data_IF_091177734994
#
_entry.id   IF_091177734994
#
_cell.length_a   1.000
_cell.length_b   1.000
_cell.length_c   1.000
_cell.angle_alpha   90.00
_cell.angle_beta   90.00
_cell.angle_gamma   90.00
#
_symmetry.space_group_name_H-M   'P 1'
#
loop_
_entity.id
_entity.type
_entity.pdbx_description
1 polymer ?
#
# COMPACT_ATOMS: atom_id res chain seq x y z
N UNK A 1 13.38 4.10 13.98
CA UNK A 1 13.21 4.23 12.50
C UNK A 1 13.08 2.74 12.06
N UNK A 2 13.66 1.90 12.26
CA UNK A 2 13.44 0.83 11.59
C UNK A 2 11.89 0.66 11.18
N UNK A 3 11.52 -0.07 12.46
CA UNK A 3 10.00 -0.39 12.57
C UNK A 3 8.97 0.64 12.15
N UNK A 4 9.37 1.90 11.99
CA UNK A 4 8.57 3.02 11.85
C UNK A 4 8.80 2.89 10.51
N UNK A 5 9.44 2.88 9.59
CA UNK A 5 9.36 2.72 7.88
C UNK A 5 8.44 1.04 7.27
N UNK A 6 8.88 -0.02 8.33
CA UNK A 6 7.87 -0.86 8.09
C UNK A 6 6.66 -0.58 7.92
N UNK A 7 6.39 0.08 8.83
CA UNK A 7 5.28 0.54 9.13
C UNK A 7 4.41 0.69 7.86
N UNK A 8 5.18 1.99 7.83
CA UNK A 8 4.92 2.73 6.58
C UNK A 8 4.69 2.48 5.48
N UNK A 9 5.80 0.69 5.37
CA UNK A 9 5.87 0.55 4.09
C UNK A 9 4.76 -0.76 3.94
N UNK A 10 4.05 -1.03 5.14
CA UNK A 10 3.01 -2.03 5.10
C UNK A 10 1.61 -1.74 4.92
N UNK A 11 1.63 -0.26 5.27
CA UNK A 11 0.44 0.55 4.70
C UNK A 11 0.19 0.87 3.14
N UNK A 12 1.37 1.78 2.92
CA UNK A 12 1.09 1.84 1.28
C UNK A 12 1.76 1.07 0.64
N UNK A 13 2.17 -0.80 0.74
CA UNK A 13 2.80 -1.32 -0.37
C UNK A 13 1.61 -1.78 -1.51
N UNK A 14 0.35 -2.06 -1.13
CA UNK A 14 -0.53 -2.38 -2.16
C UNK A 14 -0.46 -0.82 -3.40
N UNK A 15 -0.98 0.17 -2.50
CA UNK A 15 -1.16 1.33 -3.98
C UNK A 15 0.43 1.63 -4.36
N UNK A 16 1.20 1.29 -3.84
CA UNK A 16 2.56 1.29 -4.57
C UNK A 16 2.75 -0.26 -5.69
N UNK A 17 2.39 -0.75 -5.32
CA UNK A 17 1.75 -2.01 -6.28
C UNK A 17 1.42 -2.12 -7.34
N UNK A 18 -0.36 -1.54 -7.05
CA UNK A 18 -0.82 -0.79 -8.31
C UNK A 18 -0.15 0.33 -9.13
N UNK A 19 0.91 1.13 -8.88
CA UNK A 19 1.85 2.02 -10.13
C UNK A 19 2.84 1.49 -10.47
N UNK A 20 3.22 -0.03 -10.01
CA UNK A 20 3.81 -1.06 -10.51
C UNK A 20 4.69 -2.15 -9.67
N UNK A 21 4.56 -3.00 -10.08
CA UNK A 21 5.08 -4.36 -9.58
C UNK A 21 6.70 -4.34 -8.84
N UNK A 22 7.42 -3.78 -10.00
CA UNK A 22 8.81 -3.22 -10.28
C UNK A 22 8.98 -2.32 -8.94
N UNK A 23 8.23 -1.01 -8.71
CA UNK A 23 8.11 -0.79 -7.65
C UNK A 23 8.40 -1.12 -6.16
N UNK A 24 7.45 -2.25 -5.72
CA UNK A 24 7.47 -2.79 -5.00
C UNK A 24 7.84 -3.86 -4.89
N UNK A 25 9.08 -4.27 -5.86
CA UNK A 25 9.59 -5.22 -5.83
C UNK A 25 10.85 -4.22 -5.08
N UNK A 26 11.03 -3.21 -5.72
CA UNK A 26 12.41 -2.18 -5.14
C UNK A 26 12.65 -1.80 -3.90
N UNK A 27 11.29 -1.43 -3.03
CA UNK A 27 11.38 -0.75 -1.94
C UNK A 27 11.23 -2.13 -0.55
N UNK A 28 10.57 -3.67 -1.35
CA UNK A 28 11.33 -4.75 -0.74
C UNK A 28 13.00 -4.94 -0.72
N UNK A 29 13.39 -4.47 -1.70
CA UNK A 29 14.75 -4.78 -1.92
C UNK A 29 15.54 -4.15 -0.42
N UNK A 30 15.16 -2.20 -0.91
CA UNK A 30 15.99 -1.77 -0.10
C UNK A 30 15.27 -1.71 1.59
N UNK A 31 14.60 -2.63 2.15
CA UNK A 31 14.24 -2.42 3.37
C UNK A 31 14.93 -3.71 3.92
N UNK A 32 15.17 -4.73 3.12
CA UNK A 32 15.76 -5.89 3.62
C UNK A 32 17.94 -5.68 3.91
N UNK A 33 18.13 -4.15 2.65
CA UNK A 33 19.41 -4.38 2.91
C UNK A 33 19.63 -2.85 4.41
N UNK A 34 18.30 -2.32 4.45
CA UNK A 34 18.28 -1.32 5.32
C UNK A 34 18.65 -1.44 6.32
N UNK A 35 19.90 -0.89 7.43
CA UNK A 35 20.56 -0.28 8.71
C UNK A 35 21.05 0.54 9.55
N UNK A 36 21.05 1.70 8.28
CA UNK A 36 21.38 3.00 8.93
C UNK A 36 20.33 3.96 8.79
N UNK A 37 19.74 5.03 9.33
CA UNK A 37 19.07 6.08 9.08
C UNK A 37 19.15 6.69 7.86
N UNK A 38 20.27 6.82 7.09
CA UNK A 38 20.27 7.25 5.93
C UNK A 38 19.46 6.68 4.56
N UNK A 39 19.65 5.20 4.96
CA UNK A 39 18.66 3.85 4.30
C UNK A 39 17.59 4.07 4.61
N UNK A 40 16.81 4.41 5.62
CA UNK A 40 15.73 4.74 6.24
C UNK A 40 15.13 6.10 5.69
N UNK A 41 15.75 6.77 5.79
CA UNK A 41 15.55 8.02 4.81
C UNK A 41 15.40 8.36 3.65
N UNK A 42 16.21 7.14 2.70
CA UNK A 42 16.26 6.73 1.23
C UNK A 42 14.56 6.04 1.39
N UNK A 43 14.46 5.18 2.21
CA UNK A 43 13.07 4.56 1.45
C UNK A 43 11.93 5.38 1.50
N UNK A 44 11.57 6.26 2.76
CA UNK A 44 10.57 6.92 2.76
C UNK A 44 10.75 8.08 1.32
N UNK A 45 11.75 8.60 1.56
CA UNK A 45 11.92 9.14 0.05
C UNK A 45 11.40 8.91 -1.00
N UNK A 46 11.30 7.49 -1.57
CA UNK A 46 11.05 6.66 -2.26
C UNK A 46 10.19 6.29 -2.47
N UNK A 47 9.38 6.00 -0.86
CA UNK A 47 8.23 5.92 -1.31
C UNK A 47 7.18 7.10 -1.54
N UNK A 48 7.59 7.85 -0.99
CA UNK A 48 6.84 9.55 -1.59
C UNK A 48 7.01 10.01 -2.64
N UNK A 49 8.16 9.85 -3.29
CA UNK A 49 8.36 9.70 -4.81
C UNK A 49 7.06 9.11 -5.99
N UNK A 50 7.00 7.67 -5.29
CA UNK A 50 6.39 6.64 -6.22
C UNK A 50 5.14 6.68 -5.49
N UNK A 51 4.79 7.02 -4.86
CA UNK A 51 3.24 7.75 -4.50
C UNK A 51 2.56 8.65 -5.54
N UNK A 52 3.84 9.57 -6.16
CA UNK A 52 3.02 10.76 -7.36
C UNK A 52 2.99 10.07 -8.76
N UNK A 53 3.32 8.89 -8.74
CA UNK A 53 3.38 8.00 -10.02
C UNK A 53 1.88 7.90 -9.68
N UNK A 54 1.18 7.69 -11.78
CA UNK A 54 0.33 7.00 -12.15
C UNK A 54 0.14 5.91 -11.87
N UNK A 55 -0.86 5.27 -11.56
CA UNK A 55 -1.16 3.44 -11.63
C UNK A 55 -1.29 2.93 -12.90
N UNK A 56 -0.39 1.68 -13.45
CA UNK A 56 -0.55 1.43 -14.29
C UNK A 56 -1.96 0.24 -14.26
N UNK A 57 -2.21 0.24 -15.43
CA UNK A 57 -3.88 -0.80 -15.65
C UNK A 57 -3.77 -2.44 -15.38
N UNK A 58 -2.66 -2.85 -15.80
CA UNK A 58 -1.80 -4.18 -15.57
C UNK A 58 -1.44 -4.33 -14.27
N UNK A 59 -0.81 -3.84 -13.33
CA UNK A 59 -0.49 -3.52 -12.24
C UNK A 59 -1.79 -3.71 -11.27
N UNK A 60 -2.46 -3.06 -11.41
CA UNK A 60 -4.00 -2.72 -11.10
C UNK A 60 -4.71 -3.92 -10.78
N UNK A 61 -5.52 -4.42 -12.09
CA UNK A 61 -5.07 -5.78 -11.86
C UNK A 61 -4.50 -6.73 -11.36
N UNK A 62 -3.57 -6.91 -11.67
CA UNK A 62 -2.61 -8.10 -10.83
C UNK A 62 -2.96 -7.72 -8.85
N UNK A 63 -2.91 -6.49 -8.59
CA UNK A 63 -3.02 -6.10 -7.22
C UNK A 63 -4.18 -6.38 -6.43
N UNK A 64 -5.72 -5.99 -7.37
CA UNK A 64 -6.44 -6.60 -7.15
C UNK A 64 -6.77 -8.34 -6.68
N UNK A 65 -6.30 -9.23 -7.93
CA UNK A 65 -5.94 -10.44 -7.37
C UNK A 65 -5.00 -10.84 -6.00
N UNK A 66 -4.08 -10.17 -6.46
CA UNK A 66 -3.27 -10.31 -5.13
C UNK A 66 -4.30 -10.04 -3.48
N UNK A 67 -5.22 -9.07 -3.24
CA UNK A 67 -5.48 -8.62 -2.61
C UNK A 67 -6.61 -9.72 -1.91
N UNK A 68 -7.81 -10.06 -3.16
CA UNK A 68 -8.33 -10.97 -3.57
C UNK A 68 -7.87 -12.44 -2.89
N UNK A 69 -6.46 -13.00 -3.02
CA UNK A 69 -5.84 -14.10 -2.22
C UNK A 69 -5.75 -13.85 -0.69
N UNK A 70 -5.85 -12.97 -0.27
CA UNK A 70 -6.42 -12.91 1.10
C UNK A 70 -7.91 -13.70 1.90
N UNK A 71 -8.39 -13.51 0.49
CA UNK A 71 -10.22 -13.83 1.01
C UNK A 71 -10.41 -15.01 0.51
N UNK A 72 -9.76 -15.75 -0.67
CA UNK A 72 -10.11 -16.92 -1.22
C UNK A 72 -10.38 -18.52 -0.73
N UNK A 73 -10.05 -18.31 0.88
CA UNK A 73 -9.89 -19.49 1.26
C UNK A 73 -11.23 -19.18 2.30
N UNK A 74 -11.87 -18.24 2.60
CA UNK A 74 -13.24 -17.88 3.71
C UNK A 74 -14.00 -18.14 2.69
N UNK A 75 -13.88 -17.18 1.82
CA UNK A 75 -15.25 -16.68 0.71
C UNK A 75 -16.10 -17.41 -0.02
N UNK A 76 -17.35 -17.17 0.14
CA UNK A 76 -18.25 -18.03 -0.40
C UNK A 76 -17.61 -18.40 -2.12
N UNK A 77 -18.50 -19.09 -2.83
CA UNK A 77 -18.73 -19.13 -3.90
C UNK A 77 -19.82 -17.78 -4.76
N UNK A 78 -20.40 -17.53 -4.01
CA UNK A 78 -21.13 -15.88 -4.32
C UNK A 78 -19.88 -15.10 -4.30
N UNK A 79 -19.20 -14.55 -3.54
CA UNK A 79 -18.74 -13.67 -3.44
C UNK A 79 -17.30 -13.55 -4.49
N UNK A 80 -17.08 -15.06 -4.16
CA UNK A 80 -15.94 -15.20 -5.90
C UNK A 80 -16.36 -15.13 -6.62
N UNK A 81 -18.10 -15.07 -7.40
CA UNK A 81 -18.62 -15.26 -8.75
C UNK A 81 -18.51 -13.93 -8.37
N UNK A 82 -18.34 -12.84 -7.39
CA UNK A 82 -19.01 -11.30 -7.51
C UNK A 82 -17.91 -10.48 -7.79
N UNK A 83 -16.71 -11.19 -7.40
CA UNK A 83 -15.04 -10.62 -7.65
C UNK A 83 -14.82 -11.12 -8.92
N UNK A 84 -14.60 -12.12 -9.29
CA UNK A 84 -14.53 -11.84 -10.92
C UNK A 84 -15.61 -11.25 -12.42
N UNK A 85 -16.76 -11.27 -11.48
CA UNK A 85 -17.37 -10.27 -12.30
C UNK A 85 -17.03 -8.87 -12.13
N UNK A 86 -16.74 -8.25 -11.06
CA UNK A 86 -15.51 -6.67 -11.16
C UNK A 86 -14.48 -6.81 -11.54
N UNK A 87 -13.62 -7.63 -11.30
CA UNK A 87 -12.37 -7.89 -12.05
C UNK A 87 -12.56 -8.39 -13.85
N UNK A 88 -13.41 -8.63 -14.07
CA UNK A 88 -13.65 -8.61 -15.33
C UNK A 88 -13.76 -7.27 -16.43
N UNK A 89 -14.94 -6.93 -15.57
CA UNK A 89 -15.07 -5.51 -15.88
C UNK A 89 -13.84 -4.80 -16.09
N UNK A 90 -12.90 -4.41 -14.76
CA UNK A 90 -11.95 -4.22 -14.97
C UNK A 90 -11.05 -4.31 -15.78
N UNK A 91 -10.70 -5.41 -16.15
CA UNK A 91 -10.10 -5.79 -17.24
C UNK A 91 -10.28 -5.61 -18.87
N UNK A 92 -11.92 -5.00 -19.15
CA UNK A 92 -12.25 -4.32 -20.24
C UNK A 92 -12.02 -3.23 -20.55
N UNK A 93 -11.16 -2.39 -19.12
CA UNK A 93 -11.12 -0.98 -19.28
C UNK A 93 -9.76 -1.14 -20.55
N UNK A 94 -9.56 0.20 -21.32
CA UNK A 94 -8.58 0.77 -22.50
C UNK A 94 -7.43 1.66 -22.44
N UNK A 95 -7.59 2.20 -21.36
CA UNK A 95 -6.96 2.80 -20.61
C UNK A 95 -5.62 2.37 -20.47
N UNK A 96 -4.33 2.10 -19.97
CA UNK A 96 -3.18 2.38 -19.93
C UNK A 96 -2.50 2.51 -18.67
N UNK A 97 -2.83 3.66 -17.93
CA UNK A 97 -2.49 4.42 -16.93
C UNK A 97 -3.47 5.14 -16.09
N UNK A 98 -3.57 5.34 -15.02
CA UNK A 98 -4.86 6.32 -14.36
C UNK A 98 -3.70 7.14 -13.47
N UNK A 99 -4.74 8.77 -13.06
CA UNK A 99 -4.39 9.13 -12.10
C UNK A 99 -5.12 8.81 -10.94
N UNK A 100 -6.71 8.91 -11.64
CA UNK A 100 -7.81 8.41 -10.42
C UNK A 100 -8.37 6.97 -11.05
N UNK A 101 -8.60 6.58 -9.95
CA UNK A 101 -8.93 5.23 -9.91
C UNK A 101 -10.71 5.23 -11.44
N UNK A 102 -10.74 4.26 -12.39
CA UNK A 102 -12.39 4.20 -13.18
C UNK A 102 -13.23 3.84 -12.31
N UNK A 103 -14.38 3.89 -12.62
CA UNK A 103 -15.17 3.61 -11.65
C UNK A 103 -15.54 2.09 -11.55
N UNK A 104 -14.87 1.01 -12.87
CA UNK A 104 -15.25 -0.01 -12.81
C UNK A 104 -13.82 -0.51 -11.52
N UNK A 105 -12.73 -0.12 -11.19
CA UNK A 105 -12.06 -0.49 -10.30
C UNK A 105 -12.10 -0.20 -8.77
N UNK A 106 -13.03 1.08 -8.77
CA UNK A 106 -13.94 1.73 -7.69
C UNK A 106 -14.83 0.54 -7.16
N UNK A 107 -15.37 -0.37 -7.64
CA UNK A 107 -16.24 -0.82 -7.28
C UNK A 107 -15.62 -2.26 -7.00
N UNK A 108 -14.23 -3.19 -7.34
CA UNK A 108 -13.78 -4.19 -7.42
C UNK A 108 -13.11 -3.64 -5.74
N UNK A 109 -12.54 -2.47 -5.72
CA UNK A 109 -12.09 -1.92 -4.03
C UNK A 109 -13.03 -2.10 -3.21
N UNK A 110 -14.32 -1.59 -3.59
CA UNK A 110 -15.63 -1.32 -2.66
C UNK A 110 -16.06 -2.96 -2.25
N UNK A 111 -15.83 -3.92 -3.33
CA UNK A 111 -16.19 -5.13 -2.66
C UNK A 111 -15.23 -5.49 -1.81
N UNK A 112 -14.16 -5.44 -2.28
CA UNK A 112 -12.99 -6.14 -1.18
C UNK A 112 -13.36 -5.46 -0.02
N UNK A 113 -13.54 -3.96 -0.06
CA UNK A 113 -13.78 -3.58 1.13
C UNK A 113 -14.91 -4.13 2.05
N UNK A 114 -15.89 -4.49 1.64
CA UNK A 114 -17.01 -5.27 2.16
C UNK A 114 -16.29 -6.64 2.51
N UNK A 115 -15.69 -7.56 1.79
CA UNK A 115 -15.15 -8.54 2.18
C UNK A 115 -14.05 -8.63 3.76
N UNK A 116 -13.10 -7.08 3.94
CA UNK A 116 -12.77 -6.83 4.81
C UNK A 116 -12.81 -6.70 6.15
N UNK A 117 -14.19 -6.04 5.87
CA UNK A 117 -15.27 -6.19 7.32
C UNK A 117 -15.80 -7.44 7.73
N UNK A 118 -16.05 -8.39 6.62
CA UNK A 118 -16.48 -9.58 7.00
C UNK A 118 -15.83 -10.62 7.21
N UNK A 119 -14.24 -10.77 6.74
CA UNK A 119 -13.07 -11.54 7.00
C UNK A 119 -11.83 -10.66 7.35
N UNK A 120 -11.75 -10.43 8.40
CA UNK A 120 -10.63 -9.20 8.44
C UNK A 120 -9.47 -9.65 8.54
N UNK A 121 -7.96 -8.78 7.51
CA UNK A 121 -6.85 -9.08 7.70
C UNK A 121 -6.24 -7.95 8.23
N UNK A 122 -5.29 -8.15 8.91
CA UNK A 122 -4.57 -7.08 9.84
C UNK A 122 -3.92 -5.87 8.75
N UNK A 123 -3.52 -7.19 7.65
CA UNK A 123 -2.47 -6.20 6.92
C UNK A 123 -2.81 -5.47 5.73
N UNK A 124 -4.58 -5.89 5.48
CA UNK A 124 -5.85 -4.90 4.58
C UNK A 124 -6.12 -3.96 5.32
N UNK A 125 -6.73 -4.20 6.74
CA UNK A 125 -6.90 -2.96 7.96
C UNK A 125 -6.34 -1.68 7.77
N UNK A 126 -4.76 -1.95 7.76
CA UNK A 126 -4.15 -1.00 7.48
C UNK A 126 -3.43 -0.13 6.17
N UNK A 127 -4.17 -0.90 5.35
CA UNK A 127 -3.71 -0.39 3.71
C UNK A 127 -4.37 1.23 3.94
N UNK A 128 -3.22 2.20 3.16
CA UNK A 128 -4.16 3.46 3.25
C UNK A 128 -4.96 3.08 1.34
N UNK A 129 -5.17 2.36 1.07
CA UNK A 129 -6.17 1.64 -0.08
C UNK A 129 -7.49 1.42 0.44
N UNK A 130 -7.53 1.10 1.03
CA UNK A 130 -8.98 1.05 2.14
C UNK A 130 -9.00 2.06 3.34
N UNK A 131 -8.10 2.91 3.71
CA UNK A 131 -8.46 4.12 4.32
C UNK A 131 -7.34 5.10 3.49
N UNK A 132 -8.41 5.62 2.79
CA UNK A 132 -7.50 6.85 1.65
C UNK A 132 -7.78 8.40 2.36
N UNK A 133 -8.35 8.08 3.56
CA UNK A 133 -8.32 9.73 4.41
C UNK A 133 -7.73 9.82 5.24
N UNK A 134 -6.53 8.26 5.33
CA UNK A 134 -5.71 8.73 6.24
C UNK A 134 -4.14 9.18 5.10
N UNK A 135 -3.38 10.54 5.97
CA UNK A 135 -2.19 10.62 5.40
C UNK A 135 -1.27 9.21 5.18
N UNK A 136 -0.30 9.60 4.57
CA UNK A 136 0.12 8.39 3.97
C UNK A 136 1.53 7.94 4.68
N UNK A 137 1.19 8.93 5.55
CA UNK A 137 2.92 8.67 6.20
C UNK A 137 2.53 9.02 7.89
N UNK A 138 0.70 8.98 8.14
CA UNK A 138 0.47 8.31 9.18
C UNK A 138 0.52 7.02 9.93
N UNK A 139 1.19 6.78 10.73
CA UNK A 139 1.37 5.33 11.32
C UNK A 139 1.18 5.19 12.85
N UNK A 140 0.74 3.94 13.41
CA UNK A 140 0.21 3.79 14.76
C UNK A 140 1.42 3.48 15.32
N UNK A 141 1.45 4.72 16.60
CA UNK A 141 2.69 4.25 17.32
C UNK A 141 1.78 4.24 19.30
N UNK A 142 2.19 3.36 19.99
CA UNK A 142 2.07 3.58 21.22
C UNK A 142 1.33 4.68 22.33
N UNK A 143 1.99 5.47 21.61
CA UNK A 143 1.70 6.58 22.45
C UNK A 143 0.37 7.62 22.01
N UNK A 144 -0.03 7.86 20.72
CA UNK A 144 -0.12 8.66 19.52
C UNK A 144 0.60 8.28 18.16
N UNK A 145 -0.73 8.45 17.49
CA UNK A 145 -0.09 8.78 15.97
C UNK A 145 0.89 9.24 15.81
N UNK A 146 1.84 9.20 14.93
CA UNK A 146 3.37 8.95 14.47
C UNK A 146 3.05 9.83 13.09
N UNK A 147 3.53 11.02 12.35
CA UNK A 147 3.58 11.29 11.24
C UNK A 147 5.46 11.03 11.09
N UNK A 148 5.16 10.54 9.83
CA UNK A 148 6.92 10.17 9.32
C UNK A 148 7.08 11.26 8.38
N UNK A 149 8.19 11.83 8.73
CA UNK A 149 8.22 12.62 7.48
C UNK A 149 9.68 13.55 7.50
N UNK A 150 10.32 14.35 7.21
CA UNK A 150 11.64 14.98 6.72
C UNK A 150 11.95 15.23 8.32
N UNK A 151 11.69 15.89 9.11
CA UNK A 151 11.75 16.29 10.62
C UNK A 151 11.90 15.26 11.05
N UNK A 152 11.19 14.13 11.22
CA UNK A 152 11.41 12.20 11.62
C UNK A 152 12.90 12.47 11.42
N UNK A 153 13.72 12.38 10.80
CA UNK A 153 14.91 12.14 10.67
C UNK A 153 15.95 13.23 10.64
N UNK A 154 15.55 14.48 10.93
CA UNK A 154 16.81 15.64 11.69
C UNK A 154 16.44 15.56 13.27
N UNK A 155 15.84 15.25 13.82
CA UNK A 155 15.72 14.95 15.12
C UNK A 155 16.72 13.53 15.72
N UNK A 156 16.68 13.03 14.70
CA UNK A 156 17.65 11.38 15.10
C UNK A 156 19.05 11.54 14.90
N UNK A 157 19.71 13.03 14.01
CA UNK A 157 21.18 13.18 13.53
C UNK A 157 21.25 13.92 14.55
N UNK A 158 20.33 15.03 15.43
CA UNK A 158 21.29 15.85 16.68
C UNK A 158 21.16 14.69 18.36
N UNK A 159 21.05 13.46 17.72
CA UNK A 159 21.11 12.76 18.78
C UNK A 159 22.14 11.74 18.82
N UNK A 160 22.85 11.52 17.63
CA UNK A 160 23.83 10.64 17.36
C UNK A 160 25.15 11.26 17.34
N UNK A 161 25.27 12.23 17.58
CA UNK A 161 26.39 12.85 18.32
C UNK A 161 27.09 13.05 19.86
N UNK A 162 26.51 12.30 20.31
CA UNK A 162 27.15 11.85 21.87
C UNK A 162 27.72 10.50 22.06
N UNK A 163 29.13 10.19 21.56
CA UNK A 163 29.69 9.29 21.99
C UNK A 163 31.26 9.84 21.69
#
# INVERSE_FOLDING_TARGET
MKREIEQLWAINKYEVMMKGYSFYKQIQSLLKSAHTPAHFRHIYETIHDLKMQHFHHQDVINTLEHIWGYFKSDATDKEKQHFFQYLYKCQQLTDHTYNVFPKEVQHALAFLSTLLDTYPHRYLLQSSLFLPKNKWNLINHPDSPLSVDSFYFKKEECYGERE
#
